data_IF_485809693256
#
_entry.id   IF_485809693256
#
_cell.length_a   1.000
_cell.length_b   1.000
_cell.length_c   1.000
_cell.angle_alpha   90.00
_cell.angle_beta   90.00
_cell.angle_gamma   90.00
#
_symmetry.space_group_name_H-M   'P 1'
#
loop_
_entity.id
_entity.type
_entity.pdbx_description
1 polymer ?
#
# COMPACT_ATOMS: atom_id res chain seq x y z
N UNK A 1 29.41 -17.63 -0.40
CA UNK A 1 27.92 -17.50 -0.69
C UNK A 1 27.74 -17.30 -2.18
N UNK A 2 27.21 -18.36 -2.70
CA UNK A 2 26.51 -18.27 -3.89
C UNK A 2 25.54 -17.06 -4.56
N UNK A 3 25.93 -16.15 -5.77
CA UNK A 3 24.81 -15.53 -5.89
C UNK A 3 23.68 -15.68 -5.93
N UNK A 4 23.04 -16.71 -6.71
CA UNK A 4 22.27 -17.30 -6.23
C UNK A 4 21.28 -17.49 -4.53
N UNK A 5 22.00 -17.70 -3.81
CA UNK A 5 21.70 -17.84 -2.06
C UNK A 5 21.36 -15.73 -1.58
N UNK A 6 22.02 -15.43 -2.36
CA UNK A 6 21.67 -13.88 -2.61
C UNK A 6 20.53 -12.89 -2.90
N UNK A 7 20.55 -13.54 -4.14
CA UNK A 7 19.05 -13.04 -4.74
C UNK A 7 17.95 -13.55 -4.07
N UNK A 8 17.91 -15.01 -3.61
CA UNK A 8 16.58 -15.73 -3.08
C UNK A 8 16.55 -14.60 -1.52
N UNK A 9 17.94 -14.49 -0.76
CA UNK A 9 18.11 -13.55 0.42
C UNK A 9 17.17 -12.43 0.15
N UNK A 10 17.48 -12.00 -1.11
CA UNK A 10 16.82 -10.42 -1.37
C UNK A 10 15.60 -10.22 -1.88
N UNK A 11 15.00 -11.57 -2.33
CA UNK A 11 14.03 -11.23 -2.47
C UNK A 11 12.76 -12.10 -1.32
N UNK A 12 13.00 -12.81 -0.32
CA UNK A 12 12.35 -13.06 0.93
C UNK A 12 12.46 -11.75 1.53
N UNK A 13 13.27 -10.71 2.06
CA UNK A 13 13.70 -9.55 2.19
C UNK A 13 12.19 -8.55 1.59
N UNK A 14 12.19 -8.47 0.67
CA UNK A 14 10.94 -7.60 0.01
C UNK A 14 10.04 -8.09 0.50
N UNK A 15 10.08 -9.32 0.29
CA UNK A 15 8.16 -10.38 0.59
C UNK A 15 7.55 -9.89 1.89
N UNK A 16 8.78 -10.32 3.13
CA UNK A 16 8.29 -9.90 4.07
C UNK A 16 8.30 -8.22 4.52
N UNK A 17 9.28 -6.97 4.00
CA UNK A 17 8.49 -6.12 3.74
C UNK A 17 7.31 -5.56 3.26
N UNK A 18 6.72 -6.38 1.88
CA UNK A 18 5.71 -6.08 1.54
C UNK A 18 4.43 -6.56 2.56
N UNK A 19 4.93 -7.45 2.95
CA UNK A 19 3.32 -8.46 3.65
C UNK A 19 3.21 -7.17 4.93
N UNK A 20 4.53 -6.94 5.43
CA UNK A 20 4.08 -6.17 6.72
C UNK A 20 3.64 -5.25 6.33
N UNK A 21 4.01 -4.26 5.12
CA UNK A 21 3.42 -3.38 5.08
C UNK A 21 2.01 -2.99 4.76
N UNK A 22 1.63 -4.23 3.77
CA UNK A 22 0.20 -4.05 3.86
C UNK A 22 -0.46 -4.49 4.53
N UNK A 23 -0.09 -5.28 5.83
CA UNK A 23 -0.95 -5.51 6.41
C UNK A 23 -1.06 -4.55 7.40
N UNK A 24 -0.08 -3.24 7.71
CA UNK A 24 -0.25 -2.20 8.11
C UNK A 24 -1.32 -1.29 7.25
N UNK A 25 -1.15 -1.01 5.90
CA UNK A 25 -2.78 -0.57 5.56
C UNK A 25 -4.02 -1.50 5.72
N UNK A 26 -3.88 -2.15 5.71
CA UNK A 26 -5.08 -2.86 5.95
C UNK A 26 -5.44 -2.98 6.92
N UNK A 27 -4.86 -2.73 8.31
CA UNK A 27 -5.25 -2.34 9.64
C UNK A 27 -5.81 -0.91 9.39
N UNK A 28 -5.29 -0.21 8.93
CA UNK A 28 -5.00 1.33 8.50
C UNK A 28 -7.16 1.33 7.98
N UNK A 29 -6.93 0.35 6.82
CA UNK A 29 -8.21 0.46 5.83
C UNK A 29 -9.27 0.10 7.16
N UNK A 30 -9.07 -1.23 7.81
CA UNK A 30 -10.46 -1.76 8.96
C UNK A 30 -10.41 -0.97 9.97
N UNK A 31 -9.48 0.03 10.22
CA UNK A 31 -9.82 1.14 11.69
C UNK A 31 -10.66 2.40 10.93
N UNK A 32 -10.88 2.22 9.61
CA UNK A 32 -11.54 3.36 8.94
C UNK A 32 -11.05 4.79 8.96
N UNK A 33 -9.44 4.42 8.41
CA UNK A 33 -8.44 5.92 8.78
C UNK A 33 -8.58 6.54 7.65
N UNK A 34 -9.34 6.45 6.90
CA UNK A 34 -10.44 6.93 5.48
C UNK A 34 -11.09 7.95 5.77
N UNK A 35 -11.52 7.93 6.94
CA UNK A 35 -12.74 8.80 7.68
C UNK A 35 -11.69 10.40 8.54
N UNK A 36 -10.54 9.88 8.92
CA UNK A 36 -9.79 10.50 9.18
C UNK A 36 -9.08 11.94 7.91
N UNK A 37 -9.43 11.38 7.32
CA UNK A 37 -9.64 12.27 6.16
C UNK A 37 -10.16 12.87 5.42
N UNK A 38 -11.27 12.94 5.93
CA UNK A 38 -12.89 13.30 5.95
C UNK A 38 -13.29 13.10 4.17
N UNK A 39 -12.70 11.92 3.97
CA UNK A 39 -13.19 11.64 2.15
C UNK A 39 -13.66 10.26 2.09
N UNK A 40 -14.49 9.81 1.16
CA UNK A 40 -14.34 8.40 1.03
C UNK A 40 -13.53 7.41 1.14
N UNK A 41 -13.17 5.94 1.48
CA UNK A 41 -12.05 5.35 1.50
C UNK A 41 -12.13 5.06 -0.49
N UNK A 42 -12.71 5.48 -1.28
CA UNK A 42 -12.42 5.60 -2.76
C UNK A 42 -11.96 6.24 -2.57
N UNK A 43 -12.40 7.62 -2.54
CA UNK A 43 -11.34 8.52 -2.85
C UNK A 43 -10.06 8.61 -2.02
N UNK A 44 -9.74 8.29 -0.81
CA UNK A 44 -8.69 8.01 0.20
C UNK A 44 -7.48 7.16 -0.99
N UNK A 45 -8.07 6.23 -1.42
CA UNK A 45 -7.49 5.54 -2.20
C UNK A 45 -7.15 5.78 -4.06
N UNK A 46 -7.89 6.90 -4.52
CA UNK A 46 -7.08 7.51 -5.16
C UNK A 46 -6.18 8.75 -5.23
N UNK A 47 -6.76 9.46 -3.89
CA UNK A 47 -5.58 9.82 -4.09
C UNK A 47 -4.11 9.41 -3.40
N UNK A 48 -4.30 7.79 -2.78
CA UNK A 48 -2.75 7.47 -2.88
C UNK A 48 -2.43 7.07 -3.57
N UNK A 49 -3.31 6.93 -4.81
CA UNK A 49 -2.45 6.33 -5.88
C UNK A 49 -2.17 7.59 -6.96
N UNK A 50 -2.81 9.12 -6.66
CA UNK A 50 -2.07 9.66 -7.56
C UNK A 50 -0.98 10.71 -6.68
N UNK A 51 -0.40 10.69 -5.46
CA UNK A 51 0.25 11.49 -4.76
C UNK A 51 1.48 9.99 -4.76
N UNK A 52 1.81 9.98 -5.75
CA UNK A 52 3.60 10.06 -6.00
C UNK A 52 4.73 11.01 -4.73
N UNK A 53 4.50 10.30 -3.43
CA UNK A 53 5.11 11.20 -2.76
C UNK A 53 6.47 11.34 -2.56
N UNK A 54 7.13 12.28 -2.90
CA UNK A 54 8.05 13.07 -2.71
C UNK A 54 7.65 14.51 -2.28
N UNK A 55 7.28 14.55 -1.57
CA UNK A 55 7.35 15.12 -0.16
C UNK A 55 8.31 15.18 1.19
N UNK A 56 9.37 15.98 0.56
CA UNK A 56 10.72 15.98 1.40
C UNK A 56 9.97 15.53 3.58
N UNK A 57 10.24 14.58 3.73
CA UNK A 57 10.17 13.97 4.87
C UNK A 57 11.01 14.73 5.73
N UNK A 58 11.54 15.80 5.50
CA UNK A 58 12.41 16.99 6.45
C UNK A 58 11.27 17.78 7.03
N UNK A 59 10.13 18.00 6.34
CA UNK A 59 9.02 18.74 6.99
C UNK A 59 8.40 18.83 8.42
N UNK A 60 8.70 16.87 9.19
CA UNK A 60 7.86 16.80 9.99
C UNK A 60 8.24 16.13 11.50
N UNK A 61 7.96 17.20 12.08
CA UNK A 61 7.33 17.56 13.35
C UNK A 61 6.54 18.36 13.30
N UNK A 62 4.90 17.22 13.39
CA UNK A 62 3.66 17.99 13.58
C UNK A 62 3.92 18.55 15.04
N UNK A 63 3.33 20.14 14.89
CA UNK A 63 3.70 20.55 16.64
C UNK A 63 2.01 20.21 16.91
N UNK A 64 1.78 20.27 18.59
CA UNK A 64 0.71 19.69 18.67
C UNK A 64 -0.13 20.82 18.10
N UNK A 65 -0.09 21.80 17.90
CA UNK A 65 -0.98 22.98 17.61
C UNK A 65 -1.77 22.86 15.97
N UNK A 66 -1.36 22.38 15.22
CA UNK A 66 -1.71 22.39 14.02
C UNK A 66 -1.92 21.32 13.60
N UNK A 67 -1.39 19.67 14.01
CA UNK A 67 -1.81 18.34 13.69
C UNK A 67 -3.74 18.11 13.77
N UNK A 68 -3.84 18.60 13.08
CA UNK A 68 -6.16 18.14 13.06
C UNK A 68 -5.74 16.58 12.81
N UNK A 69 -6.69 15.75 12.70
CA UNK A 69 -6.56 14.28 12.72
C UNK A 69 -6.30 13.82 10.99
N UNK A 70 -6.60 14.87 9.93
CA UNK A 70 -6.58 14.99 8.52
C UNK A 70 -5.26 15.21 8.38
N UNK A 71 -4.29 15.94 8.88
CA UNK A 71 -2.84 16.52 8.33
C UNK A 71 -2.25 15.26 8.85
N UNK A 72 -2.50 14.59 10.17
CA UNK A 72 -1.96 12.69 11.07
C UNK A 72 -2.52 11.93 9.77
N UNK A 73 -3.27 11.98 9.01
CA UNK A 73 -3.59 10.39 8.49
C UNK A 73 -2.66 10.87 7.27
N UNK A 74 -2.54 11.83 6.66
CA UNK A 74 -1.98 12.42 5.26
C UNK A 74 -0.62 11.77 5.44
N UNK A 75 0.06 12.40 6.56
CA UNK A 75 1.36 12.17 6.91
C UNK A 75 2.21 10.99 7.54
N UNK A 76 0.80 9.84 8.04
CA UNK A 76 0.40 8.34 7.98
C UNK A 76 1.09 7.71 7.32
N UNK A 77 0.19 7.96 6.01
CA UNK A 77 -0.07 7.46 4.46
C UNK A 77 1.36 7.74 3.69
N UNK A 78 2.05 9.03 3.72
CA UNK A 78 3.38 9.54 3.42
C UNK A 78 4.45 8.76 3.90
N UNK A 79 4.43 8.74 4.92
CA UNK A 79 5.61 7.75 5.59
C UNK A 79 5.36 6.23 5.61
N UNK A 80 4.12 5.70 5.12
CA UNK A 80 3.95 4.30 5.04
C UNK A 80 4.30 4.13 3.26
N UNK A 81 4.07 5.25 2.50
CA UNK A 81 4.88 4.52 0.73
C UNK A 81 6.14 4.87 1.07
N UNK A 82 6.50 6.05 2.14
CA UNK A 82 8.49 6.08 1.87
C UNK A 82 8.90 4.62 2.36
N UNK A 83 8.18 4.34 3.14
CA UNK A 83 8.42 2.79 4.09
C UNK A 83 8.54 1.71 3.25
N UNK A 84 7.71 1.46 2.34
CA UNK A 84 7.38 0.92 1.06
C UNK A 84 8.17 0.81 -0.38
N UNK A 85 8.34 2.13 -0.59
CA UNK A 85 9.61 2.14 -1.75
C UNK A 85 11.35 2.05 -1.21
N UNK A 86 10.91 2.12 -0.14
CA UNK A 86 13.04 1.62 0.57
C UNK A 86 12.63 0.15 0.72
N UNK A 87 11.43 -0.43 1.50
CA UNK A 87 11.44 -2.00 1.60
C UNK A 87 11.34 -3.00 0.33
N UNK A 88 10.66 -2.31 -0.53
CA UNK A 88 10.45 -2.95 -2.24
C UNK A 88 10.87 -2.15 -3.16
N UNK A 89 11.73 -1.35 -3.56
CA UNK A 89 12.82 -1.26 -4.59
C UNK A 89 11.91 -1.26 -5.80
N UNK A 90 11.65 -0.42 -6.23
CA UNK A 90 11.29 -0.41 -7.89
C UNK A 90 9.80 -1.77 -7.63
N UNK A 91 9.25 -1.31 -6.83
CA UNK A 91 8.14 -1.62 -6.18
C UNK A 91 6.76 -0.55 -7.72
N UNK A 92 5.65 -1.92 -8.16
CA UNK A 92 4.60 -1.41 -8.55
C UNK A 92 3.53 -1.53 -7.60
N UNK A 93 2.29 -0.78 -7.51
CA UNK A 93 1.30 -1.00 -6.03
C UNK A 93 -0.21 -0.85 -6.60
N UNK A 94 -1.31 -1.66 -7.16
CA UNK A 94 -2.48 -0.85 -7.39
C UNK A 94 -3.38 -1.21 -6.22
N UNK A 95 -4.47 -0.43 -5.35
CA UNK A 95 -5.67 -0.97 -4.56
C UNK A 95 -6.26 -1.60 -6.18
N UNK A 96 -7.36 -2.31 -5.76
CA UNK A 96 -8.32 -2.72 -6.88
C UNK A 96 -9.50 -3.09 -5.83
N UNK A 97 -10.78 -3.46 -6.12
CA UNK A 97 -11.97 -3.72 -5.94
C UNK A 97 -11.49 -5.23 -6.40
N UNK A 98 -12.33 -6.14 -5.09
CA UNK A 98 -12.17 -7.51 -6.02
C UNK A 98 -13.62 -8.57 -5.12
N UNK A 99 -13.60 -9.70 -5.11
CA UNK A 99 -13.92 -10.71 -4.60
C UNK A 99 -13.59 -11.32 -4.00
N UNK A 100 -13.95 -11.74 -2.50
CA UNK A 100 -13.30 -12.71 -1.88
C UNK A 100 -12.36 -13.87 -2.30
N UNK A 101 -12.33 -14.28 -3.33
CA UNK A 101 -11.90 -15.44 -4.05
C UNK A 101 -10.72 -14.69 -5.10
N UNK A 102 -10.77 -13.58 -5.20
CA UNK A 102 -9.67 -13.03 -6.37
C UNK A 102 -8.22 -12.74 -5.85
N UNK A 103 -8.17 -13.56 -4.59
CA UNK A 103 -6.67 -13.87 -4.14
C UNK A 103 -6.23 -14.66 -5.05
N UNK A 104 -6.48 -14.46 -6.05
CA UNK A 104 -6.10 -16.09 -7.42
C UNK A 104 -5.76 -15.53 -8.28
N UNK A 105 -5.76 -14.19 -8.41
CA UNK A 105 -5.98 -13.46 -10.03
C UNK A 105 -4.59 -12.95 -10.01
N UNK A 106 -4.17 -13.41 -11.06
CA UNK A 106 -2.62 -13.54 -11.49
C UNK A 106 -1.97 -12.08 -12.34
N UNK A 107 -2.99 -11.05 -12.65
CA UNK A 107 -2.86 -10.28 -13.63
C UNK A 107 -3.12 -8.39 -12.57
N UNK A 108 -2.91 -7.81 -13.15
CA UNK A 108 -2.76 -6.31 -12.72
C UNK A 108 -4.57 -5.60 -13.40
N UNK A 109 -5.66 -6.39 -13.46
CA UNK A 109 -6.81 -5.78 -13.88
C UNK A 109 -7.31 -5.53 -12.52
N UNK A 110 -8.00 -4.43 -12.53
CA UNK A 110 -9.07 -4.45 -11.13
C UNK A 110 -10.34 -4.89 -11.54
N UNK A 111 -11.43 -5.12 -10.79
CA UNK A 111 -12.48 -5.07 -11.04
C UNK A 111 -13.19 -3.43 -10.71
N UNK A 112 -14.57 -3.27 -11.67
CA UNK A 112 -14.79 -1.75 -11.26
C UNK A 112 -15.53 -2.01 -10.33
N UNK A 113 -16.14 -2.70 -9.48
CA UNK A 113 -16.86 -2.64 -8.21
C UNK A 113 -16.35 -4.43 -7.30
N UNK A 114 -16.97 -4.67 -6.35
CA UNK A 114 -16.43 -5.93 -4.99
C UNK A 114 -16.26 -5.69 -3.99
N UNK A 115 -16.69 -6.89 -3.42
CA UNK A 115 -17.16 -6.78 -1.88
C UNK A 115 -15.69 -6.54 -0.96
N UNK A 116 -14.81 -6.47 -1.47
CA UNK A 116 -13.10 -6.62 -0.83
C UNK A 116 -12.53 -5.52 -1.24
N UNK A 117 -11.37 -5.20 -0.64
CA UNK A 117 -10.50 -4.22 -1.41
C UNK A 117 -9.57 -5.26 -1.00
N UNK A 118 -8.79 -5.18 -2.20
CA UNK A 118 -7.26 -5.67 -2.40
C UNK A 118 -6.17 -5.22 -2.57
N UNK A 119 -4.51 -5.26 -2.42
CA UNK A 119 -3.68 -4.68 -2.83
C UNK A 119 -3.12 -5.49 -3.98
N UNK A 120 -2.79 -5.37 -5.12
CA UNK A 120 -1.58 -6.08 -5.67
C UNK A 120 -0.44 -5.39 -5.82
N UNK A 121 0.64 -5.86 -5.33
CA UNK A 121 2.15 -5.38 -5.70
C UNK A 121 2.72 -6.51 -6.57
N UNK A 122 3.83 -5.88 -6.97
CA UNK A 122 5.02 -6.79 -7.50
C UNK A 122 6.15 -5.91 -8.09
N UNK A 123 7.44 -6.87 -7.88
CA UNK A 123 8.48 -6.02 -8.45
C UNK A 123 9.44 -6.69 -9.75
N UNK A 124 9.82 -6.23 -10.35
CA UNK A 124 10.00 -4.94 -10.15
C UNK A 124 8.99 -4.32 -11.07
N UNK A 125 8.83 -2.66 -11.04
CA UNK A 125 7.68 -2.36 -11.74
C UNK A 125 6.88 -2.66 -12.88
N UNK A 126 7.76 -3.26 -13.85
CA UNK A 126 7.76 -3.86 -15.39
C UNK A 126 6.93 -5.76 -14.87
N UNK A 127 7.48 -6.00 -13.97
CA UNK A 127 6.36 -7.42 -13.63
C UNK A 127 4.96 -7.54 -14.15
N UNK A 128 5.24 -8.72 -15.28
CA UNK A 128 3.54 -8.96 -15.80
C UNK A 128 2.31 -9.88 -14.91
N UNK A 129 3.02 -9.89 -13.40
CA UNK A 129 2.24 -10.29 -12.88
C UNK A 129 2.40 -9.28 -11.20
N UNK A 130 0.94 -9.70 -10.09
CA UNK A 130 1.79 -8.87 -8.91
C UNK A 130 2.41 -9.96 -8.31
N UNK A 131 3.51 -9.92 -7.31
CA UNK A 131 4.06 -10.77 -7.05
C UNK A 131 3.28 -11.02 -5.38
N UNK A 132 2.66 -10.02 -4.99
CA UNK A 132 1.65 -10.33 -3.76
C UNK A 132 0.22 -10.03 -4.07
N UNK A 133 -0.87 -10.58 -3.58
CA UNK A 133 -2.36 -10.07 -3.66
C UNK A 133 -2.78 -10.02 -1.82
N UNK A 134 -3.26 -9.38 -1.67
CA UNK A 134 -3.76 -9.29 -0.07
C UNK A 134 -5.05 -8.26 0.10
N UNK A 135 -5.64 -9.13 1.16
CA UNK A 135 -6.89 -8.38 1.17
C UNK A 135 -6.61 -6.86 2.39
N UNK A 136 -7.11 -5.82 2.10
CA UNK A 136 -7.41 -4.75 2.75
C UNK A 136 -8.32 -4.64 3.59
N UNK A 137 -9.51 -5.46 3.27
CA UNK A 137 -10.50 -4.82 4.07
C UNK A 137 -12.06 -5.34 3.11
N UNK A 138 -12.86 -5.41 3.76
CA UNK A 138 -14.37 -5.37 3.11
C UNK A 138 -14.85 -3.97 2.96
N UNK A 139 -15.32 -3.38 1.69
CA UNK A 139 -16.16 -2.37 1.44
C UNK A 139 -17.39 -2.57 2.14
N UNK A 140 -18.08 -1.28 3.26
CA UNK A 140 -19.01 -1.42 3.55
C UNK A 140 -19.38 0.19 3.31
#
# INVERSE_FOLDING_TARGET
>A
MSAANAIVSQQSVRRMGAVRLGSELSAWIQRSGHLALGTSINQALDQLRSTSVAADVSAVCCPPAVCDANASAWQYLSLWQTRLNRAVPDARMIVCFGEADALSETDWSCEPEGSVLLMKLGWPRTAAIPSIVMPLGAVR
#
